data_IF_702055747982
#
_entry.id   IF_702055747982
#
_cell.length_a   1.000
_cell.length_b   1.000
_cell.length_c   1.000
_cell.angle_alpha   90.00
_cell.angle_beta   90.00
_cell.angle_gamma   90.00
#
_symmetry.space_group_name_H-M   'P 1'
#
loop_
_entity.id
_entity.type
_entity.pdbx_description
1 polymer ?
#
# COMPACT_ATOMS: atom_id res chain seq x y z
N UNK A 1 -98.43 -27.74 7.38
CA UNK A 1 -97.04 -27.08 7.59
C UNK A 1 -95.83 -27.95 7.70
N UNK A 2 -96.07 -28.96 7.24
CA UNK A 2 -94.47 -29.94 7.39
C UNK A 2 -93.87 -30.01 6.26
N UNK A 3 -94.21 -29.73 4.71
CA UNK A 3 -93.54 -30.20 3.48
C UNK A 3 -92.69 -28.89 3.36
N UNK A 4 -93.06 -27.67 3.84
CA UNK A 4 -91.87 -26.66 3.43
C UNK A 4 -90.52 -26.31 4.09
N UNK A 5 -90.28 -27.42 5.42
CA UNK A 5 -88.88 -27.23 6.26
C UNK A 5 -87.94 -27.71 5.36
N UNK A 6 -88.66 -29.15 5.30
CA UNK A 6 -87.60 -30.26 4.53
C UNK A 6 -86.74 -29.41 2.84
N UNK A 7 -87.53 -29.06 2.38
CA UNK A 7 -87.31 -28.08 1.09
C UNK A 7 -86.03 -27.03 1.62
N UNK A 8 -86.42 -26.42 2.64
CA UNK A 8 -85.59 -25.54 2.69
C UNK A 8 -84.18 -25.58 3.38
N UNK A 9 -84.20 -27.22 4.30
CA UNK A 9 -83.12 -27.82 4.52
C UNK A 9 -82.12 -28.34 3.42
N UNK A 10 -82.99 -28.93 1.99
CA UNK A 10 -82.37 -29.57 1.01
C UNK A 10 -81.47 -28.16 0.58
N UNK A 11 -82.29 -26.72 -0.09
CA UNK A 11 -81.42 -26.01 -0.41
C UNK A 11 -80.09 -25.34 0.43
N UNK A 12 -80.38 -24.97 1.44
CA UNK A 12 -79.27 -25.01 2.52
C UNK A 12 -78.01 -26.02 2.46
N UNK A 13 -78.65 -27.27 2.73
CA UNK A 13 -77.41 -27.78 2.33
C UNK A 13 -76.87 -28.18 1.03
N UNK A 14 -77.47 -28.21 -0.21
CA UNK A 14 -76.64 -27.72 -1.72
C UNK A 14 -75.89 -26.32 -1.84
N UNK A 15 -76.53 -25.60 -0.70
CA UNK A 15 -75.64 -24.44 -1.10
C UNK A 15 -74.52 -24.18 -0.31
N UNK A 16 -74.45 -25.09 0.62
CA UNK A 16 -73.28 -25.21 0.97
C UNK A 16 -71.95 -26.32 0.49
N UNK A 17 -72.75 -27.19 -0.10
CA UNK A 17 -72.11 -28.31 -0.95
C UNK A 17 -71.07 -27.36 -2.47
N UNK A 18 -72.04 -26.26 -2.89
CA UNK A 18 -71.82 -25.94 -3.86
C UNK A 18 -70.72 -24.67 -3.31
N UNK A 19 -70.55 -24.39 -2.31
CA UNK A 19 -69.21 -23.30 -1.67
C UNK A 19 -68.44 -24.14 -1.59
N UNK A 20 -68.47 -25.42 -1.15
CA UNK A 20 -66.79 -26.06 -0.76
C UNK A 20 -66.48 -26.82 -1.82
N UNK A 21 -67.23 -26.52 -2.43
CA UNK A 21 -66.58 -26.81 -4.64
C UNK A 21 -66.14 -25.71 -5.12
N UNK A 22 -66.66 -24.66 -4.76
CA UNK A 22 -65.90 -23.54 -5.51
C UNK A 22 -64.83 -23.13 -4.63
N UNK A 23 -64.73 -23.41 -3.41
CA UNK A 23 -63.58 -22.60 -2.53
C UNK A 23 -62.81 -23.92 -2.60
N UNK A 24 -62.98 -25.24 -2.97
CA UNK A 24 -61.56 -26.18 -3.32
C UNK A 24 -61.09 -25.78 -4.86
N UNK A 25 -62.28 -25.16 -5.86
CA UNK A 25 -61.88 -25.20 -7.34
C UNK A 25 -60.69 -23.91 -7.01
N UNK A 26 -61.33 -23.03 -6.06
CA UNK A 26 -60.41 -21.82 -5.85
C UNK A 26 -59.13 -22.11 -5.60
N UNK A 27 -58.92 -22.61 -4.52
CA UNK A 27 -57.38 -23.38 -4.11
C UNK A 27 -56.89 -24.38 -4.87
N UNK A 28 -56.92 -24.79 -6.21
CA UNK A 28 -56.69 -25.91 -7.00
C UNK A 28 -56.17 -25.22 -7.91
N UNK A 29 -56.16 -23.00 -8.53
CA UNK A 29 -56.10 -22.48 -9.45
C UNK A 29 -54.88 -21.62 -9.25
N UNK A 30 -54.21 -21.83 -8.35
CA UNK A 30 -52.79 -21.04 -7.78
C UNK A 30 -51.68 -21.26 -7.35
N UNK A 31 -51.31 -22.43 -8.62
CA UNK A 31 -49.67 -22.79 -8.89
C UNK A 31 -49.42 -22.25 -10.26
N UNK A 32 -49.56 -20.74 -10.15
CA UNK A 32 -48.80 -19.82 -11.28
C UNK A 32 -47.47 -20.33 -11.01
N UNK A 33 -46.63 -21.06 -11.66
CA UNK A 33 -45.62 -21.32 -11.89
C UNK A 33 -44.60 -20.25 -12.64
N UNK A 34 -44.15 -19.65 -11.38
CA UNK A 34 -43.10 -18.14 -12.04
C UNK A 34 -42.45 -18.38 -12.83
N UNK A 35 -42.76 -17.70 -14.05
CA UNK A 35 -41.94 -17.16 -15.09
C UNK A 35 -40.60 -17.22 -14.59
N UNK A 36 -39.28 -17.53 -14.77
CA UNK A 36 -37.94 -17.09 -14.34
C UNK A 36 -37.82 -16.71 -15.41
N UNK A 37 -37.42 -15.28 -14.60
CA UNK A 37 -37.48 -14.31 -15.89
C UNK A 37 -35.75 -14.10 -16.37
N UNK A 38 -35.48 -14.61 -17.44
CA UNK A 38 -34.02 -14.90 -18.37
C UNK A 38 -33.17 -13.58 -18.36
N UNK A 39 -32.00 -13.33 -18.03
CA UNK A 39 -31.54 -12.40 -18.41
C UNK A 39 -31.04 -12.27 -19.94
N UNK A 40 -31.21 -10.98 -20.53
CA UNK A 40 -30.54 -11.13 -22.03
C UNK A 40 -29.70 -11.81 -22.69
N UNK A 41 -28.69 -12.36 -21.55
CA UNK A 41 -27.63 -13.58 -21.90
C UNK A 41 -28.09 -15.15 -21.56
N UNK A 42 -29.88 -15.38 -21.53
CA UNK A 42 -30.06 -16.69 -21.31
C UNK A 42 -29.85 -17.34 -19.97
N UNK A 43 -29.48 -16.65 -18.76
CA UNK A 43 -29.52 -17.33 -17.46
C UNK A 43 -30.88 -16.75 -16.64
N UNK A 44 -31.03 -17.54 -15.78
CA UNK A 44 -32.59 -17.56 -14.94
C UNK A 44 -32.37 -16.18 -14.22
N UNK A 45 -32.55 -15.36 -14.01
CA UNK A 45 -32.60 -13.87 -12.69
C UNK A 45 -33.52 -14.84 -11.73
N UNK A 46 -32.81 -15.24 -10.22
CA UNK A 46 -33.17 -15.62 -9.22
C UNK A 46 -33.21 -16.82 -9.00
N UNK A 47 -32.47 -18.13 -9.73
CA UNK A 47 -32.88 -19.57 -9.61
C UNK A 47 -31.49 -19.65 -8.58
N UNK A 48 -32.18 -19.75 -7.33
CA UNK A 48 -31.29 -20.73 -6.69
C UNK A 48 -30.94 -22.04 -6.70
N UNK A 49 -29.77 -22.07 -7.82
CA UNK A 49 -29.10 -23.18 -7.85
C UNK A 49 -28.02 -23.22 -6.47
N UNK A 50 -28.06 -23.86 -6.22
CA UNK A 50 -26.78 -24.65 -5.05
C UNK A 50 -25.73 -24.80 -6.24
N UNK A 51 -25.26 -24.07 -6.52
CA UNK A 51 -24.04 -24.18 -8.25
C UNK A 51 -22.92 -23.34 -6.89
N UNK A 52 -22.27 -24.61 -6.05
CA UNK A 52 -21.05 -24.16 -5.59
C UNK A 52 -20.72 -23.05 -6.24
N UNK A 53 -20.15 -21.86 -5.51
CA UNK A 53 -19.82 -20.81 -6.44
C UNK A 53 -18.14 -21.29 -6.79
N UNK A 54 -18.04 -21.48 -8.40
CA UNK A 54 -17.09 -21.91 -9.25
C UNK A 54 -16.01 -20.83 -9.44
N UNK A 55 -15.04 -20.65 -8.49
CA UNK A 55 -14.18 -19.75 -8.78
C UNK A 55 -14.10 -19.31 -10.27
N UNK A 56 -13.69 -18.38 -11.07
CA UNK A 56 -13.16 -17.93 -12.31
C UNK A 56 -12.18 -19.39 -12.59
N UNK A 57 -12.31 -20.03 -13.51
CA UNK A 57 -11.69 -20.83 -14.37
C UNK A 57 -10.29 -20.31 -14.89
N UNK A 58 -9.58 -20.86 -14.82
CA UNK A 58 -7.63 -20.41 -15.50
C UNK A 58 -7.85 -19.40 -17.20
N UNK A 59 -8.75 -20.42 -17.87
CA UNK A 59 -9.36 -19.23 -18.64
C UNK A 59 -9.98 -18.36 -18.73
N UNK A 60 -10.66 -17.83 -17.87
CA UNK A 60 -11.66 -16.74 -17.00
C UNK A 60 -10.42 -15.82 -16.81
N UNK A 61 -9.52 -15.99 -16.38
CA UNK A 61 -8.20 -15.39 -15.73
C UNK A 61 -7.75 -14.98 -16.62
N UNK A 62 -7.37 -15.72 -17.67
CA UNK A 62 -6.44 -15.30 -18.76
C UNK A 62 -7.29 -14.41 -19.91
N UNK A 63 -8.61 -14.45 -19.72
CA UNK A 63 -9.68 -13.79 -20.90
C UNK A 63 -9.69 -12.35 -20.11
N UNK A 64 -9.86 -12.05 -18.98
CA UNK A 64 -9.88 -11.10 -18.16
C UNK A 64 -9.04 -9.88 -17.46
N UNK A 65 -7.61 -11.24 -17.85
CA UNK A 65 -6.36 -10.55 -18.31
C UNK A 65 -5.96 -9.75 -16.44
N UNK A 66 -6.29 -10.72 -15.65
CA UNK A 66 -6.49 -10.24 -13.85
C UNK A 66 -6.28 -11.51 -13.28
N UNK A 67 -5.17 -11.72 -12.11
CA UNK A 67 -5.65 -12.62 -11.33
C UNK A 67 -5.50 -11.72 -9.97
N UNK A 68 -6.28 -12.66 -9.04
CA UNK A 68 -7.27 -12.07 -8.01
C UNK A 68 -6.65 -12.43 -7.14
N UNK A 69 -5.13 -11.93 -6.16
CA UNK A 69 -4.14 -12.77 -5.24
C UNK A 69 -5.51 -12.09 -3.82
N UNK A 70 -5.84 -13.02 -2.78
CA UNK A 70 -6.21 -12.91 -1.57
C UNK A 70 -4.84 -13.36 -0.77
N UNK A 71 -4.53 -11.93 0.32
CA UNK A 71 -3.88 -12.14 1.16
C UNK A 71 -3.72 -11.40 2.55
N UNK A 72 -2.64 -11.63 3.38
CA UNK A 72 -2.66 -10.34 4.71
C UNK A 72 -1.85 -9.72 4.99
N UNK A 73 -1.83 -8.59 5.30
CA UNK A 73 -0.58 -7.97 5.41
C UNK A 73 0.27 -8.52 6.69
N UNK A 74 1.66 -8.46 5.92
CA UNK A 74 2.67 -8.55 6.78
C UNK A 74 4.24 -8.68 5.69
N UNK A 75 5.50 -9.06 6.53
CA UNK A 75 6.68 -9.02 6.07
C UNK A 75 7.02 -10.12 5.06
N UNK A 76 6.12 -11.50 5.33
CA UNK A 76 6.39 -12.66 4.27
C UNK A 76 5.53 -12.60 3.05
N UNK A 77 4.03 -11.63 3.87
CA UNK A 77 3.00 -12.02 2.46
C UNK A 77 2.42 -10.99 1.74
N UNK A 78 2.60 -9.90 2.29
CA UNK A 78 2.54 -8.42 1.55
C UNK A 78 2.55 -6.85 2.15
N UNK A 79 3.25 -6.73 2.01
CA UNK A 79 2.98 -5.05 2.19
C UNK A 79 3.73 -4.17 0.97
N UNK A 80 3.10 -2.63 1.74
CA UNK A 80 3.55 -1.51 0.48
C UNK A 80 4.65 -0.77 0.87
N UNK A 81 6.14 -1.19 -0.15
CA UNK A 81 7.25 -0.12 -0.14
C UNK A 81 7.38 0.64 -1.13
N UNK A 82 7.21 2.29 -0.69
CA UNK A 82 7.26 3.06 -1.88
C UNK A 82 6.42 2.99 -3.02
N UNK A 83 5.07 2.56 -2.59
CA UNK A 83 3.81 2.44 -3.77
C UNK A 83 4.41 1.05 -4.77
N UNK A 84 5.32 0.28 -4.06
CA UNK A 84 5.28 -0.93 -4.52
C UNK A 84 4.71 -2.41 -3.66
N UNK A 85 4.18 -3.29 -3.95
CA UNK A 85 4.13 -4.62 -3.35
C UNK A 85 5.38 -5.21 -3.04
N UNK A 86 5.20 -5.81 -1.70
CA UNK A 86 7.00 -6.18 -1.01
C UNK A 86 6.29 -7.63 -0.52
N UNK A 87 7.32 -8.79 -0.41
CA UNK A 87 7.12 -9.42 0.74
C UNK A 87 6.56 -11.21 -0.32
N UNK A 88 7.65 -12.02 0.29
CA UNK A 88 7.70 -13.44 -0.37
C UNK A 88 6.57 -14.16 -1.00
N UNK A 89 5.62 -14.13 -0.98
CA UNK A 89 4.11 -14.41 -1.44
C UNK A 89 3.95 -13.66 -2.10
N UNK A 90 3.79 -12.15 -2.57
CA UNK A 90 2.90 -11.33 -2.76
C UNK A 90 4.25 -11.73 -4.39
N UNK A 91 5.52 -11.27 -4.78
CA UNK A 91 6.72 -11.43 -5.19
C UNK A 91 6.57 -13.33 -6.10
N UNK A 92 6.00 -14.24 -5.26
CA UNK A 92 6.01 -15.28 -5.90
C UNK A 92 5.03 -15.30 -6.71
N UNK A 93 3.63 -14.58 -6.26
CA UNK A 93 2.17 -14.57 -7.00
C UNK A 93 2.52 -13.50 -8.35
N UNK A 94 3.06 -12.74 -7.91
CA UNK A 94 3.68 -11.81 -9.26
C UNK A 94 3.87 -12.48 -9.97
N UNK A 95 5.05 -13.22 -10.13
CA UNK A 95 5.72 -14.16 -11.40
C UNK A 95 5.05 -15.34 -11.75
N UNK A 96 3.76 -15.79 -10.98
CA UNK A 96 3.03 -16.61 -11.73
C UNK A 96 1.91 -15.84 -12.38
N UNK A 97 1.32 -14.42 -11.99
CA UNK A 97 0.44 -14.00 -13.01
C UNK A 97 1.02 -13.51 -14.29
N UNK A 98 2.91 -13.07 -13.93
CA UNK A 98 3.64 -12.72 -15.45
C UNK A 98 3.87 -14.00 -16.50
N UNK A 99 3.71 -15.25 -15.47
CA UNK A 99 3.85 -16.22 -16.83
C UNK A 99 2.34 -16.64 -17.49
N UNK A 100 1.23 -16.52 -16.49
CA UNK A 100 0.32 -16.47 -17.00
C UNK A 100 -0.16 -15.34 -18.51
N UNK A 101 0.59 -14.38 -18.15
CA UNK A 101 0.59 -12.96 -19.39
C UNK A 101 -0.54 -12.30 -18.74
N UNK A 102 -0.68 -12.11 -17.36
CA UNK A 102 -1.93 -11.28 -16.96
C UNK A 102 -1.28 -10.42 -15.45
N UNK A 103 -2.08 -9.65 -15.27
CA UNK A 103 -1.98 -8.53 -14.26
C UNK A 103 -2.22 -9.17 -12.82
N UNK A 104 -1.20 -8.94 -11.92
CA UNK A 104 -1.64 -9.24 -10.34
C UNK A 104 -2.71 -8.07 -9.60
N UNK A 105 -3.75 -8.62 -9.01
CA UNK A 105 -4.57 -7.38 -8.26
C UNK A 105 -4.17 -8.34 -7.52
N UNK A 106 -4.14 -7.66 -6.11
CA UNK A 106 -3.83 -7.83 -4.39
C UNK A 106 -5.37 -7.10 -3.64
N UNK A 107 -5.99 -8.14 -3.15
CA UNK A 107 -6.95 -7.63 -2.25
C UNK A 107 -6.25 -8.45 -0.86
N UNK A 108 -6.29 -7.24 0.22
CA UNK A 108 -6.03 -7.47 1.67
C UNK A 108 -6.81 -7.97 2.51
N UNK A 109 -6.60 -9.53 3.12
CA UNK A 109 -8.04 -9.08 4.00
C UNK A 109 -7.27 -9.17 5.56
N UNK A 110 -8.53 -9.04 6.63
CA UNK A 110 -7.64 -8.74 8.17
C UNK A 110 -7.38 -9.93 8.38
N UNK A 111 -8.26 -11.48 8.35
CA UNK A 111 -7.59 -12.68 8.91
C UNK A 111 -7.58 -14.01 7.94
N UNK A 112 -7.46 -14.66 8.39
CA UNK A 112 -7.68 -16.33 7.42
C UNK A 112 -9.23 -16.57 7.47
N UNK A 113 -10.06 -15.44 8.05
CA UNK A 113 -11.57 -15.94 8.16
C UNK A 113 -12.24 -15.44 7.05
N UNK A 114 -11.69 -13.79 6.23
CA UNK A 114 -12.20 -13.69 5.54
C UNK A 114 -11.43 -13.87 4.10
N UNK A 115 -10.30 -14.37 4.44
CA UNK A 115 -9.37 -15.02 3.36
C UNK A 115 -10.37 -15.72 2.66
N UNK A 116 -11.15 -17.07 3.55
CA UNK A 116 -11.94 -17.97 3.38
C UNK A 116 -13.05 -17.53 2.83
N UNK A 117 -13.43 -16.77 3.60
CA UNK A 117 -15.02 -16.01 2.80
C UNK A 117 -15.09 -15.57 1.30
N UNK A 118 -14.09 -14.57 1.33
CA UNK A 118 -13.73 -13.91 -0.20
C UNK A 118 -13.68 -14.85 -1.03
N UNK A 119 -12.68 -16.05 -0.80
CA UNK A 119 -12.22 -16.65 -1.84
C UNK A 119 -14.07 -17.60 -2.47
N UNK A 120 -14.75 -17.95 -1.52
CA UNK A 120 -15.94 -18.56 -1.42
C UNK A 120 -17.17 -17.95 -2.62
N UNK A 121 -16.92 -16.45 -2.09
CA UNK A 121 -17.47 -15.68 -2.45
C UNK A 121 -17.12 -15.48 -3.82
N UNK A 122 -16.40 -15.58 -4.75
CA UNK A 122 -15.37 -15.07 -5.85
C UNK A 122 -15.12 -14.11 -5.68
N UNK A 123 -14.66 -13.43 -4.81
CA UNK A 123 -13.63 -12.37 -4.74
C UNK A 123 -12.43 -11.99 -4.77
N UNK A 124 -12.18 -13.37 -5.39
CA UNK A 124 -10.28 -14.08 -5.49
C UNK A 124 -10.32 -15.19 -6.18
N UNK A 125 -9.24 -15.25 -6.44
CA UNK A 125 -8.57 -16.83 -7.33
C UNK A 125 -7.29 -17.51 -6.46
N UNK A 126 -6.88 -16.54 -5.79
CA UNK A 126 -5.56 -17.82 -5.16
C UNK A 126 -5.48 -16.96 -3.97
N UNK A 127 -5.27 -18.12 -2.20
CA UNK A 127 -4.51 -17.59 -1.46
C UNK A 127 -3.65 -17.86 -1.19
N UNK A 128 -2.98 -16.39 -1.27
CA UNK A 128 -1.35 -16.52 -1.43
C UNK A 128 -0.81 -16.43 0.05
N UNK A 129 -1.36 -17.09 0.92
CA UNK A 129 -1.05 -17.12 2.03
C UNK A 129 -0.37 -18.80 2.60
N UNK A 130 0.39 -18.81 2.93
CA UNK A 130 0.47 -20.10 3.73
C UNK A 130 -0.55 -20.88 5.03
N UNK A 131 -1.22 -21.53 4.09
CA UNK A 131 -2.17 -22.76 5.21
C UNK A 131 -1.76 -23.48 5.52
N UNK A 132 -2.27 -24.13 6.91
CA UNK A 132 -2.34 -25.25 6.89
C UNK A 132 -3.48 -26.19 6.21
N UNK A 133 -3.12 -27.34 5.98
CA UNK A 133 -4.13 -27.95 4.94
C UNK A 133 -5.15 -29.42 5.82
N UNK A 134 -6.36 -28.42 6.62
CA UNK A 134 -7.28 -28.31 7.36
C UNK A 134 -8.89 -28.17 6.66
N UNK A 135 -8.67 -26.88 5.66
CA UNK A 135 -10.30 -26.43 4.84
C UNK A 135 -10.68 -27.49 3.87
N UNK A 136 -11.76 -28.22 4.09
CA UNK A 136 -12.13 -29.52 3.19
C UNK A 136 -12.77 -28.96 1.94
N UNK A 137 -12.65 -27.46 1.88
CA UNK A 137 -13.23 -26.78 0.90
C UNK A 137 -12.13 -25.94 0.04
N UNK A 138 -11.10 -26.20 0.35
CA UNK A 138 -9.83 -26.18 -0.77
C UNK A 138 -9.10 -27.00 -1.48
N UNK A 139 -8.15 -26.80 -2.24
CA UNK A 139 -7.48 -27.70 -2.85
C UNK A 139 -5.72 -26.93 -3.05
N UNK A 140 -5.57 -27.13 -2.13
CA UNK A 140 -3.92 -26.84 -2.01
C UNK A 140 -2.86 -26.98 -2.97
N UNK A 141 -2.32 -25.93 -3.18
CA UNK A 141 -1.72 -25.90 -4.84
C UNK A 141 -0.49 -25.05 -4.61
N UNK A 142 0.69 -25.11 -5.49
CA UNK A 142 1.68 -23.68 -5.85
C UNK A 142 2.18 -24.01 -4.52
N UNK A 143 2.61 -23.19 -3.92
CA UNK A 143 3.86 -22.61 -2.76
C UNK A 143 3.33 -23.90 -1.56
N UNK A 144 4.38 -24.35 -1.16
CA UNK A 144 4.69 -25.30 -0.28
C UNK A 144 5.93 -24.88 0.36
N UNK A 145 5.66 -24.83 2.36
CA UNK A 145 6.75 -24.40 3.22
C UNK A 145 7.55 -25.44 3.25
N UNK A 146 8.87 -24.89 3.38
CA UNK A 146 9.19 -26.40 3.86
C UNK A 146 9.28 -26.73 5.38
N UNK A 147 8.83 -26.45 6.32
CA UNK A 147 8.81 -26.43 7.33
C UNK A 147 8.55 -28.05 7.70
N UNK A 148 7.96 -28.58 9.01
CA UNK A 148 6.98 -29.31 9.60
C UNK A 148 5.74 -29.80 9.23
N UNK A 149 5.18 -28.20 9.02
CA UNK A 149 3.64 -28.11 9.02
C UNK A 149 3.38 -28.10 7.56
N UNK A 150 4.23 -28.26 6.31
CA UNK A 150 3.69 -28.27 5.19
C UNK A 150 2.62 -27.13 4.47
N UNK A 151 2.93 -25.64 5.14
CA UNK A 151 1.35 -24.90 4.89
C UNK A 151 1.68 -24.58 3.64
N UNK A 152 0.57 -24.63 2.52
CA UNK A 152 0.43 -24.00 1.29
C UNK A 152 -0.34 -23.16 0.51
N UNK A 153 -0.19 -22.57 -0.53
CA UNK A 153 -1.18 -21.82 -1.18
C UNK A 153 -2.49 -22.57 -1.51
N UNK A 154 -3.81 -22.05 -1.97
CA UNK A 154 -4.80 -22.64 -1.91
C UNK A 154 -5.68 -21.76 -2.90
N UNK A 155 -6.68 -22.67 -3.66
CA UNK A 155 -7.85 -22.12 -4.48
C UNK A 155 -9.08 -23.19 -4.12
N UNK A 156 -10.31 -22.37 -3.93
CA UNK A 156 -11.57 -22.75 -4.48
C UNK A 156 -11.01 -24.25 -4.81
N UNK A 157 -11.96 -24.89 -4.31
CA UNK A 157 -12.25 -26.29 -4.52
C UNK A 157 -12.80 -26.55 -5.60
N UNK A 158 -12.46 -27.72 -6.43
CA UNK A 158 -12.77 -27.84 -7.96
C UNK A 158 -12.00 -27.23 -8.93
N UNK A 159 -11.38 -26.13 -8.54
CA UNK A 159 -10.81 -25.15 -9.67
C UNK A 159 -9.43 -26.11 -9.71
N UNK A 160 -9.26 -27.20 -10.53
CA UNK A 160 -8.54 -27.91 -10.55
C UNK A 160 -7.48 -27.74 -11.84
N UNK A 161 -7.75 -26.61 -12.79
CA UNK A 161 -6.97 -26.25 -13.82
C UNK A 161 -5.88 -25.13 -13.63
N UNK A 162 -6.23 -24.43 -12.42
CA UNK A 162 -5.43 -23.41 -11.91
C UNK A 162 -4.85 -23.82 -10.80
N UNK A 163 -5.01 -25.17 -9.72
CA UNK A 163 -4.10 -25.81 -8.73
C UNK A 163 -3.11 -26.89 -9.45
N UNK A 164 -3.29 -27.42 -10.64
CA UNK A 164 -1.98 -28.26 -11.35
C UNK A 164 -1.39 -26.95 -12.05
N UNK A 165 -1.58 -25.93 -12.52
CA UNK A 165 -0.80 -24.99 -13.29
C UNK A 165 0.19 -24.04 -12.40
N UNK A 166 -0.71 -24.04 -10.94
CA UNK A 166 0.17 -23.14 -9.95
C UNK A 166 0.92 -24.71 -9.18
N UNK A 167 0.46 -25.92 -9.40
CA UNK A 167 1.47 -27.06 -9.27
C UNK A 167 2.87 -27.29 -9.98
N UNK A 168 2.53 -27.04 -11.10
CA UNK A 168 3.74 -27.06 -12.00
C UNK A 168 4.54 -26.31 -12.76
N UNK A 169 3.96 -24.65 -12.12
CA UNK A 169 4.79 -23.93 -12.24
C UNK A 169 5.66 -23.52 -11.03
N UNK A 170 5.41 -24.12 -9.83
CA UNK A 170 6.02 -23.95 -8.60
C UNK A 170 7.17 -24.83 -8.32
N UNK A 171 8.14 -24.46 -7.54
CA UNK A 171 9.46 -25.38 -7.44
C UNK A 171 10.30 -24.66 -6.43
N UNK A 172 10.71 -25.56 -5.63
CA UNK A 172 11.06 -25.12 -4.01
C UNK A 172 12.43 -23.52 -4.35
N UNK A 173 12.86 -24.06 -5.14
CA UNK A 173 14.24 -22.79 -5.57
C UNK A 173 13.60 -22.07 -6.06
N UNK A 174 12.50 -21.43 -6.16
CA UNK A 174 11.73 -20.13 -6.90
C UNK A 174 11.98 -19.21 -5.23
N UNK A 175 11.76 -20.10 -4.05
CA UNK A 175 11.59 -19.24 -2.81
C UNK A 175 12.62 -18.68 -2.74
N UNK A 176 14.25 -19.13 -2.87
CA UNK A 176 15.66 -18.81 -2.28
C UNK A 176 15.44 -17.76 -3.65
N UNK A 177 15.25 -17.80 -4.65
CA UNK A 177 15.29 -16.65 -6.01
C UNK A 177 15.30 -15.44 -5.12
N UNK A 178 13.40 -15.48 -4.90
CA UNK A 178 12.71 -14.48 -4.87
C UNK A 178 13.27 -13.77 -3.34
N UNK A 179 13.86 -14.59 -2.53
CA UNK A 179 14.43 -14.08 -1.14
C UNK A 179 15.84 -12.98 -1.54
N UNK A 180 16.14 -13.54 -2.44
CA UNK A 180 17.89 -13.32 -2.85
C UNK A 180 17.42 -11.79 -4.04
N UNK A 181 16.61 -11.71 -4.66
CA UNK A 181 15.96 -10.55 -4.81
C UNK A 181 15.31 -9.41 -4.09
N UNK A 182 14.24 -9.71 -3.61
CA UNK A 182 13.74 -9.35 -2.40
C UNK A 182 14.85 -8.45 -1.56
N UNK A 183 16.00 -9.32 -0.91
CA UNK A 183 17.48 -9.07 -0.43
C UNK A 183 17.88 -7.63 -1.31
N UNK A 184 18.11 -8.15 -2.43
CA UNK A 184 18.89 -6.81 -3.91
C UNK A 184 17.99 -5.93 -3.40
N UNK A 185 16.69 -5.75 -3.45
CA UNK A 185 15.58 -4.88 -4.41
C UNK A 185 15.77 -4.08 -2.91
N UNK A 186 15.71 -4.38 -1.61
CA UNK A 186 15.54 -3.45 -0.63
C UNK A 186 16.96 -3.19 0.20
N UNK A 187 18.20 -3.51 -0.53
CA UNK A 187 19.69 -2.94 -0.15
C UNK A 187 19.91 -1.46 -0.58
N UNK A 188 20.84 -0.75 -0.78
CA UNK A 188 21.55 0.63 -1.12
C UNK A 188 22.11 0.11 -2.52
N UNK A 189 22.40 -0.77 -2.35
CA UNK A 189 23.17 -1.44 -4.13
C UNK A 189 21.83 -1.71 -5.41
N UNK A 190 20.57 -1.55 -4.97
CA UNK A 190 19.54 -1.50 -6.04
C UNK A 190 19.41 -0.11 -6.21
N UNK A 191 20.33 1.03 -5.71
CA UNK A 191 20.10 2.21 -6.25
C UNK A 191 20.99 2.31 -7.68
N UNK A 192 20.76 2.98 -8.48
CA UNK A 192 21.52 3.27 -9.37
C UNK A 192 21.95 5.02 -9.09
N UNK A 193 23.15 4.83 -8.60
CA UNK A 193 23.75 6.70 -8.27
C UNK A 193 25.30 6.98 -8.75
N UNK A 194 25.66 8.25 -8.84
CA UNK A 194 26.94 8.27 -8.43
C UNK A 194 26.82 9.28 -7.14
N UNK A 195 27.71 8.81 -6.55
CA UNK A 195 28.29 9.40 -4.91
C UNK A 195 29.10 11.06 -5.13
N UNK A 196 28.56 12.06 -4.82
CA UNK A 196 29.13 13.31 -4.57
C UNK A 196 29.49 12.79 -3.51
N UNK A 197 30.68 14.57 -2.86
CA UNK A 197 30.89 14.36 -1.79
C UNK A 197 29.34 15.06 -1.12
N UNK A 198 29.75 14.43 0.40
CA UNK A 198 28.68 15.53 0.81
C UNK A 198 28.85 17.27 1.38
N UNK A 199 29.84 17.37 1.41
CA UNK A 199 30.31 18.73 1.33
C UNK A 199 31.09 19.60 0.08
N UNK A 200 30.95 19.83 -0.44
CA UNK A 200 31.32 20.71 -2.11
C UNK A 200 33.01 21.32 -1.47
N UNK A 201 32.94 22.27 -0.69
CA UNK A 201 33.29 23.34 0.12
C UNK A 201 33.29 23.79 1.72
N UNK A 202 34.02 23.30 2.45
CA UNK A 202 33.64 23.54 3.89
C UNK A 202 34.08 24.74 4.47
N UNK A 203 35.17 25.06 3.80
CA UNK A 203 35.78 26.41 4.36
C UNK A 203 35.07 27.57 3.92
N UNK A 204 34.46 27.93 2.43
CA UNK A 204 33.70 28.57 1.57
C UNK A 204 31.97 28.29 2.20
N UNK A 205 31.77 27.32 2.63
CA UNK A 205 30.20 27.34 3.56
C UNK A 205 29.91 26.81 2.18
N UNK A 206 29.75 25.73 1.08
CA UNK A 206 29.24 25.11 0.29
C UNK A 206 29.01 23.94 0.36
N UNK A 207 27.45 23.96 0.35
CA UNK A 207 27.40 21.81 0.69
C UNK A 207 27.31 21.47 -0.90
N UNK A 208 27.06 22.24 -2.24
CA UNK A 208 26.69 21.30 -3.03
C UNK A 208 26.44 22.60 -4.24
N UNK A 209 26.31 21.88 -5.06
CA UNK A 209 26.69 22.84 -6.74
C UNK A 209 24.67 23.07 -6.69
N UNK A 210 23.86 22.48 -5.89
CA UNK A 210 22.64 22.88 -5.92
C UNK A 210 22.12 24.16 -4.80
N UNK A 211 23.10 24.91 -4.03
CA UNK A 211 22.61 25.38 -2.92
C UNK A 211 21.90 26.51 -3.42
N UNK A 212 22.14 26.89 -4.22
CA UNK A 212 21.58 28.39 -5.12
C UNK A 212 19.67 27.63 -5.46
N UNK A 213 19.62 26.47 -5.41
CA UNK A 213 18.04 25.92 -5.70
C UNK A 213 17.89 25.41 -4.62
N UNK A 214 18.39 24.89 -3.90
CA UNK A 214 17.83 24.74 -2.45
C UNK A 214 17.31 25.79 -1.50
N UNK A 215 17.99 27.45 -1.67
CA UNK A 215 17.74 28.18 -0.87
C UNK A 215 16.49 29.16 -1.97
N UNK A 216 16.32 29.00 -3.18
CA UNK A 216 15.45 29.53 -3.60
C UNK A 216 14.08 28.77 -3.05
N UNK A 217 13.91 27.21 -3.10
CA UNK A 217 12.74 26.38 -2.67
C UNK A 217 12.12 26.45 -1.66
N UNK A 218 13.34 26.20 -0.22
CA UNK A 218 13.28 26.36 1.00
C UNK A 218 12.05 27.38 1.76
N UNK A 219 11.71 28.49 1.21
CA UNK A 219 10.39 28.81 1.32
C UNK A 219 9.05 27.88 1.13
N UNK A 220 9.17 27.73 -0.01
CA UNK A 220 7.99 26.62 -0.53
C UNK A 220 7.92 25.43 0.66
N UNK A 221 8.83 25.04 0.88
CA UNK A 221 9.21 23.89 2.08
C UNK A 221 8.88 24.40 3.22
N UNK A 222 8.53 25.88 3.80
CA UNK A 222 9.02 26.63 4.60
C UNK A 222 9.84 25.47 5.66
N UNK A 223 11.36 25.56 5.28
CA UNK A 223 12.15 24.63 5.77
C UNK A 223 13.53 25.64 5.73
N UNK A 224 14.17 25.45 6.81
CA UNK A 224 15.89 25.71 6.25
C UNK A 224 16.65 24.66 4.97
N UNK A 225 17.11 25.91 4.01
CA UNK A 225 17.37 25.12 3.20
C UNK A 225 18.89 24.12 3.51
N UNK A 226 19.70 24.06 4.60
CA UNK A 226 20.08 23.05 4.50
C UNK A 226 19.77 21.85 4.97
N UNK A 227 18.23 21.87 5.74
CA UNK A 227 17.79 20.82 5.91
C UNK A 227 16.95 20.26 4.30
N UNK A 228 16.95 20.50 3.65
CA UNK A 228 16.59 20.62 2.07
C UNK A 228 17.43 19.69 1.36
N UNK A 229 18.61 20.49 1.95
CA UNK A 229 20.39 19.75 1.09
C UNK A 229 20.19 18.34 1.90
N UNK A 230 20.21 18.56 3.14
CA UNK A 230 20.62 16.99 4.02
C UNK A 230 19.59 16.32 3.49
N UNK A 231 18.34 16.35 3.00
CA UNK A 231 17.52 15.43 2.97
C UNK A 231 17.97 14.91 1.12
N UNK A 232 18.26 15.83 0.57
CA UNK A 232 18.92 15.56 -0.77
C UNK A 232 19.63 14.61 -0.98
N UNK A 233 20.79 14.94 -0.27
CA UNK A 233 21.56 14.32 -0.06
C UNK A 233 20.99 12.22 0.69
N UNK A 234 20.57 12.58 1.10
CA UNK A 234 20.18 11.30 2.01
C UNK A 234 19.33 10.45 0.71
N UNK A 235 18.76 10.84 -0.23
CA UNK A 235 17.98 10.36 -1.38
C UNK A 235 18.55 10.11 -2.16
N UNK A 236 19.55 11.07 -2.92
CA UNK A 236 20.88 10.56 -4.17
C UNK A 236 21.93 10.89 -3.46
N UNK A 237 22.90 11.37 -2.82
CA UNK A 237 23.66 12.12 -2.85
C UNK A 237 24.31 13.03 -4.07
N UNK A 238 23.09 13.75 -3.68
CA UNK A 238 23.54 14.75 -4.91
C UNK A 238 23.20 14.26 -6.38
N UNK A 239 22.77 13.02 -6.90
CA UNK A 239 22.92 12.69 -8.10
C UNK A 239 21.86 13.11 -8.79
N UNK A 240 21.63 13.91 -9.89
CA UNK A 240 20.12 14.31 -10.84
C UNK A 240 19.58 13.48 -10.90
N UNK A 241 20.62 12.31 -11.74
CA UNK A 241 20.39 10.92 -12.68
C UNK A 241 20.16 9.77 -11.61
N UNK A 242 19.66 10.03 -10.41
CA UNK A 242 20.02 8.69 -9.52
C UNK A 242 18.51 8.52 -9.71
N UNK A 243 18.43 6.44 -9.27
CA UNK A 243 17.32 6.27 -10.10
C UNK A 243 16.97 4.97 -9.28
N UNK A 244 15.93 4.60 -8.17
CA UNK A 244 15.96 3.53 -7.49
C UNK A 244 15.15 2.73 -8.44
N UNK A 245 15.25 1.71 -8.12
CA UNK A 245 14.88 0.27 -8.15
C UNK A 245 13.21 0.60 -8.13
N UNK A 246 12.30 1.06 -7.69
CA UNK A 246 11.18 1.24 -7.09
C UNK A 246 10.38 2.48 -8.23
N UNK A 247 11.66 2.83 -8.95
CA UNK A 247 11.22 3.83 -9.48
C UNK A 247 11.47 5.79 -9.22
N UNK A 248 11.99 5.83 -7.90
CA UNK A 248 12.21 7.16 -7.34
C UNK A 248 12.91 7.69 -8.37
N UNK A 249 13.15 9.16 -8.52
CA UNK A 249 13.73 9.88 -9.58
C UNK A 249 14.58 10.89 -9.28
N UNK A 250 15.64 11.15 -9.55
CA UNK A 250 16.47 12.54 -9.49
C UNK A 250 16.80 12.70 -8.05
N UNK A 251 17.21 14.26 -7.79
CA UNK A 251 18.21 14.69 -6.37
C UNK A 251 17.08 14.60 -5.24
N UNK A 252 15.90 14.20 -5.42
CA UNK A 252 14.63 14.39 -4.29
C UNK A 252 14.09 12.92 -4.34
N UNK A 253 14.44 12.27 -5.22
CA UNK A 253 13.68 10.44 -5.21
C UNK A 253 12.23 10.81 -5.53
N UNK A 254 11.71 11.36 -6.42
CA UNK A 254 10.31 11.70 -6.62
C UNK A 254 9.62 10.45 -7.14
N UNK A 255 8.92 9.74 -6.99
CA UNK A 255 7.81 8.76 -7.36
C UNK A 255 6.98 9.33 -8.57
N UNK A 256 6.90 8.73 -9.80
CA UNK A 256 6.56 9.01 -10.81
C UNK A 256 4.83 9.23 -10.65
N UNK A 257 4.57 8.55 -9.58
CA UNK A 257 2.18 9.22 -9.32
C UNK A 257 2.59 10.21 -8.77
N UNK A 258 3.53 10.35 -8.11
CA UNK A 258 3.93 12.02 -7.26
C UNK A 258 4.20 13.20 -8.02
N UNK A 259 5.56 12.89 -8.82
CA UNK A 259 5.58 13.40 -9.83
C UNK A 259 3.99 14.19 -10.81
N UNK A 260 3.36 13.14 -11.37
CA UNK A 260 2.39 13.70 -12.11
C UNK A 260 1.11 14.20 -10.97
N UNK A 261 0.74 14.06 -9.73
CA UNK A 261 0.03 14.37 -8.85
C UNK A 261 0.96 16.00 -8.31
N UNK A 262 1.87 16.11 -8.20
CA UNK A 262 2.99 17.43 -8.11
C UNK A 262 2.56 18.63 -9.41
N UNK A 263 2.20 17.80 -10.57
CA UNK A 263 2.15 18.68 -11.87
C UNK A 263 3.93 18.56 -12.60
N UNK A 264 4.43 17.54 -11.94
CA UNK A 264 5.95 17.79 -12.54
C UNK A 264 6.21 16.72 -14.10
N UNK A 265 6.30 17.57 -15.03
CA UNK A 265 6.27 16.41 -16.22
C UNK A 265 7.83 15.19 -16.28
N UNK A 266 6.94 14.21 -16.38
CA UNK A 266 8.15 13.16 -16.36
C UNK A 266 9.28 13.05 -16.97
N UNK A 267 9.34 13.82 -18.13
CA UNK A 267 10.49 14.42 -18.98
C UNK A 267 10.94 15.59 -18.15
N UNK A 268 11.33 16.04 -17.17
CA UNK A 268 11.36 17.01 -16.47
C UNK A 268 12.31 16.39 -14.91
N UNK A 269 11.72 15.13 -14.77
CA UNK A 269 11.89 14.56 -13.37
C UNK A 269 12.93 14.41 -12.80
N UNK A 270 14.08 14.29 -13.90
CA UNK A 270 15.68 14.38 -13.77
C UNK A 270 16.33 15.90 -13.92
N UNK A 271 15.41 16.87 -14.14
CA UNK A 271 15.88 18.02 -14.22
C UNK A 271 16.14 18.33 -12.44
N UNK A 272 17.56 19.48 -12.02
CA UNK A 272 17.61 19.95 -10.75
C UNK A 272 16.55 20.86 -10.26
N UNK A 273 16.22 21.91 -11.40
CA UNK A 273 15.26 22.59 -10.60
C UNK A 273 13.61 22.02 -10.32
N UNK A 274 12.96 21.47 -11.54
CA UNK A 274 12.03 21.19 -11.47
C UNK A 274 11.73 19.88 -10.46
N UNK A 275 13.04 19.22 -10.13
CA UNK A 275 12.68 17.83 -9.11
C UNK A 275 12.81 18.37 -7.99
N UNK A 276 13.43 19.62 -7.12
CA UNK A 276 13.68 20.15 -6.22
C UNK A 276 11.95 20.89 -5.86
N UNK A 277 11.93 22.01 -6.98
CA UNK A 277 10.70 22.66 -6.93
C UNK A 277 9.37 21.72 -6.40
N UNK A 278 9.14 20.45 -7.18
CA UNK A 278 8.60 19.34 -6.61
C UNK A 278 8.48 18.98 -5.23
N UNK A 279 9.39 18.32 -4.63
CA UNK A 279 9.66 18.18 -3.44
C UNK A 279 9.27 18.79 -2.61
N UNK A 280 9.66 20.54 -3.17
CA UNK A 280 9.38 21.47 -1.73
C UNK A 280 7.84 21.74 -1.53
N UNK A 281 7.04 21.69 -2.73
CA UNK A 281 5.56 21.45 -2.97
C UNK A 281 4.74 20.19 -1.82
N UNK A 282 5.64 18.77 -2.10
CA UNK A 282 5.08 18.00 -1.58
C UNK A 282 4.98 17.97 -0.06
N UNK A 283 6.58 18.17 0.48
CA UNK A 283 7.05 18.75 1.57
C UNK A 283 5.94 19.66 2.18
N UNK A 284 5.47 21.03 1.39
CA UNK A 284 4.70 21.76 2.20
C UNK A 284 3.26 21.26 2.40
N UNK A 285 2.79 20.29 1.22
CA UNK A 285 1.97 19.47 1.27
C UNK A 285 1.88 18.50 2.34
N UNK A 286 2.81 17.58 2.58
CA UNK A 286 3.12 16.44 4.17
C UNK A 286 3.18 17.65 5.26
N UNK A 287 3.73 18.48 5.35
CA UNK A 287 3.72 19.65 6.88
C UNK A 287 1.93 19.97 6.83
N UNK A 288 1.21 20.20 6.07
CA UNK A 288 -0.15 20.38 6.02
C UNK A 288 -0.70 19.29 7.53
N UNK A 289 -0.57 18.03 7.11
CA UNK A 289 -0.88 17.34 7.76
C UNK A 289 -0.30 17.04 9.00
N UNK A 290 0.46 17.53 9.21
CA UNK A 290 1.11 17.32 10.55
C UNK A 290 0.50 18.54 11.69
N UNK A 291 -0.32 19.68 11.34
CA UNK A 291 -0.78 20.82 12.09
C UNK A 291 -0.72 20.50 13.09
N UNK A 292 -0.68 18.98 13.61
CA UNK A 292 -1.50 18.93 15.32
C UNK A 292 0.26 19.10 16.26
N UNK A 293 1.21 18.88 15.39
CA UNK A 293 2.14 18.96 15.54
C UNK A 293 2.80 20.57 15.87
N UNK A 294 2.58 21.03 17.47
CA UNK A 294 3.25 22.96 17.47
C UNK A 294 4.56 23.27 16.99
N UNK A 295 5.67 22.48 17.64
CA UNK A 295 6.98 22.39 17.21
C UNK A 295 7.31 22.43 16.09
N UNK A 296 7.93 23.35 15.63
CA UNK A 296 8.60 23.19 14.17
C UNK A 296 9.13 22.25 13.76
N UNK A 297 10.27 21.92 14.70
CA UNK A 297 11.70 20.96 14.53
C UNK A 297 10.82 19.71 14.74
N UNK A 298 10.29 20.19 15.25
CA UNK A 298 9.88 18.32 15.65
C UNK A 298 8.93 17.78 14.31
N UNK A 299 8.05 18.84 14.00
CA UNK A 299 6.67 18.66 12.80
C UNK A 299 7.86 18.04 11.50
N UNK A 300 9.40 19.20 11.25
CA UNK A 300 9.67 18.55 10.30
C UNK A 300 10.53 17.14 10.44
N UNK A 301 10.37 16.25 11.59
CA UNK A 301 10.91 15.01 11.52
C UNK A 301 9.98 13.87 11.46
N UNK A 302 8.61 13.99 11.42
CA UNK A 302 7.30 13.54 11.06
C UNK A 302 7.16 13.81 9.51
N UNK A 303 7.31 15.14 8.94
CA UNK A 303 7.50 15.14 7.66
C UNK A 303 7.80 14.15 6.56
N UNK A 304 9.69 14.59 7.89
CA UNK A 304 11.24 13.49 6.75
C UNK A 304 10.15 11.93 6.74
N UNK A 305 10.24 11.38 8.12
CA UNK A 305 9.37 10.55 8.01
C UNK A 305 8.25 9.97 7.26
N UNK A 306 6.92 10.24 6.99
CA UNK A 306 6.15 10.75 6.32
C UNK A 306 6.66 10.52 4.48
N UNK A 307 7.85 10.98 4.37
CA UNK A 307 8.07 10.95 2.80
C UNK A 307 8.41 10.02 2.11
N UNK A 308 9.66 9.35 3.57
CA UNK A 308 10.24 8.09 2.91
C UNK A 308 9.29 6.51 3.32
N UNK A 309 8.94 6.90 5.20
CA UNK A 309 7.68 5.99 4.96
C UNK A 309 6.25 6.00 4.83
N UNK A 310 5.66 6.87 4.25
CA UNK A 310 5.06 6.97 3.83
C UNK A 310 3.66 7.57 5.33
N UNK A 311 2.58 8.64 5.13
CA UNK A 311 1.86 9.36 5.66
C UNK A 311 1.14 8.69 6.71
N UNK A 312 0.37 7.71 6.45
CA UNK A 312 -0.32 6.78 6.91
C UNK A 312 0.49 6.03 8.29
N UNK A 313 1.60 5.13 7.71
CA UNK A 313 2.27 4.42 8.80
C UNK A 313 2.38 5.60 9.73
N UNK A 314 2.96 6.66 9.50
CA UNK A 314 3.99 7.36 10.75
C UNK A 314 2.36 7.85 11.78
N UNK A 315 1.02 7.88 11.10
CA UNK A 315 -0.15 8.02 11.65
C UNK A 315 -0.32 6.61 12.74
N UNK A 316 -0.54 5.56 12.00
CA UNK A 316 -0.75 4.60 12.98
C UNK A 316 0.43 4.63 13.85
N UNK A 317 1.77 4.72 14.02
CA UNK A 317 2.93 4.89 15.08
C UNK A 317 2.79 5.90 16.02
N UNK A 318 1.72 6.84 15.95
CA UNK A 318 1.49 8.31 15.95
C UNK A 318 0.89 7.50 17.32
N UNK A 319 -0.65 6.85 16.66
CA UNK A 319 -1.72 6.11 17.56
C UNK A 319 -1.40 4.98 18.14
N UNK A 320 -0.20 4.67 18.00
CA UNK A 320 0.41 3.36 19.12
C UNK A 320 1.31 4.01 20.19
N UNK A 321 2.04 4.73 20.05
CA UNK A 321 2.32 5.86 20.91
C UNK A 321 1.67 6.62 22.13
N UNK A 322 0.44 6.97 21.53
CA UNK A 322 -0.75 7.75 22.16
C UNK A 322 -1.08 6.54 23.26
N UNK A 323 -1.88 5.69 22.35
CA UNK A 323 -2.49 4.33 23.47
C UNK A 323 -1.08 3.82 24.41
N UNK A 324 0.05 4.08 23.96
CA UNK A 324 1.19 3.58 25.44
C UNK A 324 1.56 4.04 26.19
N UNK A 325 0.74 5.51 26.34
CA UNK A 325 1.10 6.63 27.07
C UNK A 325 2.18 7.45 27.10
N UNK A 326 2.33 7.10 25.88
CA UNK A 326 3.64 8.17 24.90
C UNK A 326 2.93 9.45 24.26
N UNK A 327 3.55 10.62 24.18
CA UNK A 327 3.44 12.23 23.44
C UNK A 327 3.52 11.73 22.10
N UNK A 328 2.27 11.73 21.44
CA UNK A 328 2.66 11.21 19.84
C UNK A 328 3.03 12.56 19.16
N UNK A 329 3.53 13.85 19.66
CA UNK A 329 3.86 14.52 18.69
C UNK A 329 5.47 15.03 18.77
N UNK A 330 6.31 14.33 19.84
CA UNK A 330 7.35 14.13 19.93
C UNK A 330 7.82 12.75 19.16
N UNK A 331 8.89 13.08 18.26
CA UNK A 331 9.64 12.21 17.36
C UNK A 331 10.18 11.46 18.03
N UNK A 332 10.80 11.35 18.90
CA UNK A 332 12.08 10.43 20.10
C UNK A 332 11.25 9.61 20.36
N UNK A 333 9.68 9.85 20.86
CA UNK A 333 9.07 8.69 21.37
C UNK A 333 8.14 8.28 20.20
N UNK A 334 7.74 8.92 19.43
CA UNK A 334 7.12 7.96 18.32
C UNK A 334 8.16 7.02 17.13
N UNK A 335 9.05 7.89 17.33
CA UNK A 335 10.19 6.33 16.32
C UNK A 335 10.10 5.14 16.61
N UNK A 336 10.51 5.02 18.34
CA UNK A 336 10.50 3.55 19.00
C UNK A 336 8.72 3.06 18.22
N UNK A 337 7.83 3.61 18.16
CA UNK A 337 6.56 2.54 17.73
C UNK A 337 6.79 2.78 15.75
N UNK A 338 7.44 3.22 15.13
CA UNK A 338 7.42 3.05 13.81
C UNK A 338 8.72 1.92 13.93
N UNK A 339 9.23 1.84 14.57
CA UNK A 339 10.09 0.83 14.84
C UNK A 339 9.27 -0.73 14.91
N UNK A 340 8.66 -0.52 16.10
CA UNK A 340 7.79 -1.98 16.21
C UNK A 340 6.34 -1.83 15.44
N UNK A 341 6.21 -1.24 14.59
CA UNK A 341 5.00 -1.40 13.06
C UNK A 341 5.95 -2.75 12.23
N UNK A 342 7.05 -3.49 12.43
CA UNK A 342 7.77 -3.78 11.53
C UNK A 342 7.31 -5.55 12.50
N UNK A 343 6.75 -5.45 14.12
CA UNK A 343 5.97 -6.89 14.53
C UNK A 343 4.98 -7.26 14.92
N UNK A 344 4.30 -8.48 14.78
CA UNK A 344 2.96 -8.41 15.02
C UNK A 344 2.10 -7.87 15.67
N UNK A 345 2.86 -8.44 17.19
CA UNK A 345 2.15 -7.44 17.88
C UNK A 345 1.74 -6.20 18.06
N UNK A 346 2.34 -5.04 17.33
CA UNK A 346 2.01 -3.57 16.86
C UNK A 346 1.04 -3.44 15.86
N UNK A 347 1.75 -3.93 14.54
CA UNK A 347 1.20 -3.90 13.25
C UNK A 347 -0.32 -4.61 13.18
N UNK A 348 -0.52 -4.98 13.58
CA UNK A 348 -2.10 -6.13 14.08
C UNK A 348 -2.78 -4.90 14.94
N UNK A 349 -2.41 -4.46 16.06
CA UNK A 349 -2.87 -3.44 17.05
C UNK A 349 -4.32 -3.13 16.33
N UNK A 350 -5.54 -2.86 16.75
CA UNK A 350 -6.58 -2.61 16.60
C UNK A 350 -6.56 -0.64 16.17
N UNK A 351 -5.73 0.18 16.75
CA UNK A 351 -5.61 1.37 16.34
C UNK A 351 -4.36 1.59 14.68
N UNK A 352 -4.07 0.09 14.51
CA UNK A 352 -3.37 0.42 13.45
C UNK A 352 -4.51 0.22 12.10
N UNK A 353 -4.29 1.02 11.13
CA UNK A 353 -4.73 0.96 10.32
C UNK A 353 -3.98 0.12 8.43
N UNK A 354 -3.11 0.23 8.84
CA UNK A 354 -1.92 0.10 7.83
C UNK A 354 -1.54 -0.95 7.72
N UNK A 355 -1.46 -1.29 8.57
CA UNK A 355 -0.33 -2.57 9.23
C UNK A 355 1.00 -2.41 8.96
N UNK A 356 1.75 -3.62 9.00
CA UNK A 356 3.05 -3.62 8.66
C UNK A 356 3.97 -2.67 8.08
N UNK A 357 5.46 -2.12 9.04
CA UNK A 357 5.78 -1.30 7.85
C UNK A 357 7.42 -1.44 7.97
N UNK A 358 8.48 -1.52 7.53
CA UNK A 358 9.64 -1.83 7.89
C UNK A 358 10.81 -0.21 8.29
N UNK A 359 9.93 -0.33 9.26
CA UNK A 359 10.46 0.76 10.34
C UNK A 359 11.72 1.65 10.42
N UNK A 360 12.45 0.53 10.33
CA UNK A 360 14.07 0.68 10.90
C UNK A 360 14.70 1.64 9.65
N UNK A 361 14.37 1.86 8.21
CA UNK A 361 14.11 1.98 7.16
C UNK A 361 14.23 3.87 7.23
N UNK A 362 13.23 3.85 7.74
CA UNK A 362 12.23 5.58 8.46
C UNK A 362 13.39 5.98 9.38
N UNK A 363 13.23 5.60 10.46
CA UNK A 363 14.15 5.70 11.95
C UNK A 363 15.76 6.48 11.34
N UNK A 364 16.22 5.65 10.24
CA UNK A 364 17.57 5.75 10.52
C UNK A 364 17.83 6.57 9.12
N UNK A 365 16.50 6.75 8.36
CA UNK A 365 16.44 8.23 7.41
C UNK A 365 16.12 9.31 8.10
N UNK A 366 15.22 9.45 9.02
CA UNK A 366 15.60 10.79 9.83
C UNK A 366 16.70 11.08 10.94
N UNK A 367 17.05 10.25 11.33
CA UNK A 367 18.32 10.11 12.08
C UNK A 367 19.61 10.19 11.16
N UNK A 368 19.85 10.00 10.17
CA UNK A 368 20.71 10.80 8.91
C UNK A 368 20.42 11.78 8.42
N UNK A 369 19.58 12.50 8.10
CA UNK A 369 19.16 14.01 8.07
C UNK A 369 19.49 14.60 9.05
N UNK A 370 18.93 14.25 10.03
CA UNK A 370 19.12 15.27 11.69
C UNK A 370 20.64 15.07 11.54
N UNK A 371 21.56 14.56 11.60
CA UNK A 371 23.10 14.62 11.73
C UNK A 371 23.56 15.19 10.95
N UNK A 372 23.03 14.97 9.83
CA UNK A 372 23.81 15.99 8.69
C UNK A 372 23.55 17.14 8.39
N UNK A 373 21.81 18.09 8.82
CA UNK A 373 21.44 19.16 8.87
C UNK A 373 22.35 19.99 9.87
N UNK A 374 22.58 19.23 10.87
CA UNK A 374 23.40 19.90 12.35
C UNK A 374 24.85 19.92 12.00
N UNK A 375 25.49 19.20 11.13
CA UNK A 375 26.64 19.31 10.61
C UNK A 375 26.52 21.11 9.04
N UNK A 376 25.76 20.85 8.61
CA UNK A 376 25.57 21.62 7.69
C UNK A 376 25.30 23.07 7.74
N UNK A 377 24.66 23.02 9.45
CA UNK A 377 24.58 24.45 10.35
C UNK A 377 25.57 24.93 10.85
N UNK A 378 26.56 24.10 11.12
CA UNK A 378 27.97 24.26 11.56
C UNK A 378 28.86 24.97 10.67
N UNK A 379 28.92 25.22 9.60
CA UNK A 379 29.50 25.71 8.38
C UNK A 379 29.31 26.42 7.41
N UNK A 380 27.65 26.08 6.91
CA UNK A 380 26.97 26.94 6.00
C UNK A 380 25.94 28.06 6.78
N UNK A 381 25.97 29.04 6.23
CA UNK A 381 25.20 30.11 6.66
C UNK A 381 23.81 30.12 6.20
N UNK A 382 22.91 30.37 7.18
CA UNK A 382 21.54 30.69 6.90
C UNK A 382 21.60 31.29 5.16
N UNK A 383 20.76 31.01 4.63
CA UNK A 383 19.97 32.21 3.82
C UNK A 383 19.56 33.48 4.21
N UNK A 384 20.59 34.50 3.86
CA UNK A 384 19.87 35.76 4.23
C UNK A 384 18.38 35.84 3.26
N UNK A 385 17.64 36.62 4.24
CA UNK A 385 16.00 37.16 3.58
C UNK A 385 16.42 37.72 2.55
N UNK A 386 16.26 37.55 1.39
CA UNK A 386 16.21 38.45 0.29
C UNK A 386 15.53 39.94 0.44
N UNK A 387 16.60 40.73 0.31
CA UNK A 387 16.80 42.00 0.86
C UNK A 387 17.70 42.82 1.27
N UNK A 388 18.66 42.45 1.32
CA UNK A 388 19.55 42.92 1.60
C UNK A 388 21.15 42.49 0.63
N UNK A 389 21.15 43.54 -0.28
CA UNK A 389 22.39 43.32 -1.32
C UNK A 389 23.22 44.49 -0.55
N UNK A 390 23.60 43.99 0.69
CA UNK A 390 24.97 44.39 1.48
C UNK A 390 26.16 44.04 0.21
N UNK A 391 26.99 45.10 -0.56
CA UNK A 391 28.36 44.81 -1.14
C UNK A 391 29.02 44.44 -0.41
N UNK A 392 30.57 43.25 -0.66
CA UNK A 392 30.80 42.59 -0.11
C UNK A 392 31.98 43.81 0.76
N UNK A 393 32.57 43.40 1.53
CA UNK A 393 33.46 44.70 2.13
C UNK A 393 35.16 43.82 2.05
N UNK A 394 35.48 44.29 0.94
CA UNK A 394 37.04 43.71 0.50
C UNK A 394 37.65 43.29 2.04
N UNK A 395 38.15 42.43 1.74
CA UNK A 395 39.11 41.62 2.84
C UNK A 395 40.26 42.29 3.27
N UNK A 396 40.58 42.97 4.62
CA UNK A 396 41.78 43.98 4.45
C UNK A 396 43.15 42.68 4.73
N UNK A 397 43.89 43.22 3.65
CA UNK A 397 45.25 42.61 2.95
C UNK A 397 46.14 42.52 4.74
N UNK A 398 45.90 41.90 5.65
CA UNK A 398 46.72 42.16 6.75
C UNK A 398 48.22 42.26 5.71
N UNK A 399 49.01 43.57 5.80
CA UNK A 399 50.28 43.64 5.42
C UNK A 399 51.43 42.81 6.66
N UNK A 400 52.26 42.28 5.77
CA UNK A 400 53.10 41.15 6.24
C UNK A 400 54.44 41.79 6.30
N UNK A 401 54.75 42.80 6.29
CA UNK A 401 56.17 43.51 7.08
C UNK A 401 55.99 44.72 7.44
N UNK A 402 56.08 45.13 8.91
CA UNK A 402 56.58 46.07 9.74
C UNK A 402 57.65 45.89 10.19
N UNK A 403 59.29 46.20 10.50
CA UNK A 403 60.03 45.93 11.34
C UNK A 403 59.97 46.41 12.42
#
# INVERSE_FOLDING_TARGET
MKRNAAFIQILFSLGRLLGVVIACVMMASCQQKSKVEMTPWGTPVGGEADTIPTGFTLSDIQANGELIMLTLNGPDTYYDYRGRGMGLQFLLCERFAQQLGVKLRVEVCQDTTELLSRLKAGEGDVIAVPLPQRYQQLDYCGYSSTDSLKQMWAVLKNNTELADTLNRWFRPELVAEVKAEESFLLSTKSVTRRVYSPMLNRSGGIISRFDALFQKYAPVARWDWRLLAAQCYQESTFDPQARSWAGACGLMQIMPATATHLGLPHSQIFEPEPNIAAAAKYIAQLTTHFNDIPERNERCYFVLAAYNGGFFHIRDAMSLAQKNGRDPHRWDEVSDYVLKLSTPEYYRDPVVKHGYMRGSETVNYVAGIRNRWAQYRGFARAASAPGLTGTPRPAKRKNKYSI
#
